data_IF_103344370536
#
_entry.id   IF_103344370536
#
_cell.length_a   1.000
_cell.length_b   1.000
_cell.length_c   1.000
_cell.angle_alpha   90.00
_cell.angle_beta   90.00
_cell.angle_gamma   90.00
#
_symmetry.space_group_name_H-M   'P 1'
#
loop_
_entity.id
_entity.type
_entity.pdbx_description
1 polymer ?
#
# COMPACT_ATOMS: atom_id res chain seq x y z
N UNK A 1 -6.23 -9.53 -17.13
CA UNK A 1 -5.26 -8.37 -16.64
C UNK A 1 -4.78 -8.04 -15.10
N UNK A 2 -3.58 -7.97 -14.99
CA UNK A 2 -3.47 -7.71 -13.37
C UNK A 2 -3.24 -6.21 -12.92
N UNK A 3 -4.22 -5.51 -13.67
CA UNK A 3 -4.60 -4.39 -13.40
C UNK A 3 -6.07 -4.00 -13.13
N UNK A 4 -6.73 -3.48 -12.34
CA UNK A 4 -7.77 -2.35 -11.92
C UNK A 4 -7.50 -0.95 -11.67
N UNK A 5 -8.43 -0.47 -12.72
CA UNK A 5 -8.38 1.27 -12.66
C UNK A 5 -10.20 1.88 -12.59
N UNK A 6 -10.21 3.12 -11.66
CA UNK A 6 -11.14 3.13 -10.89
C UNK A 6 -10.55 5.18 -11.51
N UNK A 7 -11.07 5.67 -12.30
CA UNK A 7 -11.70 7.46 -11.98
C UNK A 7 -12.13 7.98 -11.14
N UNK A 8 -11.77 8.54 -10.82
CA UNK A 8 -12.50 9.07 -9.10
C UNK A 8 -13.63 10.65 -9.30
N UNK A 9 -14.68 10.62 -9.12
CA UNK A 9 -15.28 12.17 -9.50
C UNK A 9 -14.01 13.19 -8.70
N UNK A 10 -13.15 12.88 -7.70
CA UNK A 10 -12.02 13.90 -7.47
C UNK A 10 -11.00 14.51 -8.23
N UNK A 11 -11.41 13.81 -10.01
CA UNK A 11 -10.07 13.68 -10.52
C UNK A 11 -9.05 12.51 -10.51
N UNK A 12 -8.79 12.28 -9.21
CA UNK A 12 -7.77 11.11 -8.87
C UNK A 12 -8.70 9.90 -9.84
N UNK A 13 -7.13 9.23 -10.01
CA UNK A 13 -7.28 7.77 -10.40
C UNK A 13 -6.98 6.87 -9.68
N UNK A 14 -7.64 5.78 -8.95
CA UNK A 14 -6.97 4.38 -8.30
C UNK A 14 -6.38 3.41 -8.83
N UNK A 15 -5.59 2.88 -8.36
CA UNK A 15 -5.29 1.63 -9.12
C UNK A 15 -4.49 0.48 -8.40
N UNK A 16 -5.06 -0.68 -8.52
CA UNK A 16 -4.87 -1.97 -8.30
C UNK A 16 -4.19 -2.84 -9.02
N UNK A 17 -2.89 -3.26 -8.29
CA UNK A 17 -1.81 -3.83 -9.63
C UNK A 17 -1.04 -5.01 -8.32
N UNK A 18 -0.32 -5.76 -8.72
CA UNK A 18 0.54 -6.50 -8.13
C UNK A 18 0.31 -7.73 -7.40
N UNK A 19 -1.19 -8.01 -8.22
CA UNK A 19 -2.11 -9.08 -7.39
C UNK A 19 -1.36 -10.08 -7.32
N UNK A 20 -0.95 -10.80 -6.14
CA UNK A 20 -0.10 -11.94 -5.78
C UNK A 20 -1.42 -12.55 -4.79
N UNK A 21 -1.75 -13.50 -5.62
CA UNK A 21 -2.33 -15.15 -4.64
C UNK A 21 -1.65 -15.90 -4.39
N UNK A 22 -1.79 -16.11 -2.81
CA UNK A 22 -1.34 -16.80 -1.71
C UNK A 22 0.08 -16.03 -1.38
N UNK A 23 0.29 -14.91 -0.75
CA UNK A 23 1.60 -13.95 -1.02
C UNK A 23 1.40 -13.52 0.35
N UNK A 24 2.31 -12.80 0.83
CA UNK A 24 2.36 -12.44 1.66
C UNK A 24 2.26 -10.80 1.40
N UNK A 25 2.11 -9.88 2.81
CA UNK A 25 2.47 -8.43 3.29
C UNK A 25 3.93 -8.12 3.62
N UNK A 26 4.71 -7.72 3.54
CA UNK A 26 6.40 -7.52 3.99
C UNK A 26 6.83 -6.32 4.55
N UNK A 27 7.48 -6.21 5.60
CA UNK A 27 8.52 -4.54 5.71
C UNK A 27 9.11 -4.30 4.18
N UNK A 28 8.62 -3.15 3.76
CA UNK A 28 9.74 -2.14 2.80
C UNK A 28 10.38 -0.70 3.37
N UNK A 29 10.58 -0.48 4.36
CA UNK A 29 11.08 0.65 5.01
C UNK A 29 12.21 0.41 4.75
N UNK A 30 13.48 1.58 4.21
CA UNK A 30 14.66 1.64 4.24
C UNK A 30 15.11 2.82 5.24
N UNK A 31 14.51 3.47 5.68
CA UNK A 31 15.02 4.60 6.91
C UNK A 31 14.14 4.34 8.33
N UNK A 32 15.12 4.57 9.10
CA UNK A 32 14.38 4.54 10.98
C UNK A 32 13.23 5.68 10.98
N UNK A 33 12.18 4.74 11.79
CA UNK A 33 11.35 5.80 12.00
C UNK A 33 10.09 6.04 11.15
N UNK A 34 10.02 4.91 9.89
CA UNK A 34 9.44 4.94 9.32
C UNK A 34 8.67 3.50 8.95
N UNK A 35 7.50 2.99 8.47
CA UNK A 35 6.49 2.25 8.04
C UNK A 35 6.35 2.13 6.83
N UNK A 36 6.59 1.37 5.56
CA UNK A 36 6.25 0.91 4.11
C UNK A 36 6.05 -0.43 4.01
N UNK A 37 4.97 -0.57 3.80
CA UNK A 37 4.04 -2.32 3.28
C UNK A 37 4.64 -2.49 1.48
N UNK A 38 5.02 -4.00 1.19
CA UNK A 38 4.60 -4.19 -0.12
C UNK A 38 4.23 -5.41 -0.07
N UNK A 39 3.59 -6.01 -1.04
CA UNK A 39 3.01 -7.16 -1.62
C UNK A 39 4.06 -8.10 -1.98
N UNK A 40 4.05 -9.52 -1.92
CA UNK A 40 4.93 -10.48 -2.17
C UNK A 40 3.74 -11.35 -2.57
N UNK A 41 4.51 -12.58 -3.55
CA UNK A 41 4.06 -13.81 -3.70
C UNK A 41 5.14 -14.92 -4.31
N UNK A 42 5.61 -15.91 -2.79
CA UNK A 42 6.64 -16.52 -3.19
C UNK A 42 6.19 -17.94 -4.11
N UNK A 43 7.31 -18.22 -4.85
CA UNK A 43 7.16 -19.54 -5.92
C UNK A 43 6.01 -20.31 -5.92
N UNK A 44 5.80 -20.63 -4.45
CA UNK A 44 4.69 -21.96 -4.41
C UNK A 44 3.11 -21.28 -4.31
N UNK A 45 3.05 -19.88 -4.00
CA UNK A 45 1.89 -19.00 -4.36
C UNK A 45 1.10 -19.85 -3.43
N UNK A 46 1.20 -20.47 -2.14
CA UNK A 46 0.38 -21.05 -1.02
C UNK A 46 0.55 -20.68 0.17
N UNK A 47 0.35 -19.32 0.07
CA UNK A 47 0.38 -18.55 1.49
C UNK A 47 -1.44 -18.43 1.52
N UNK A 48 -1.26 -17.88 2.64
CA UNK A 48 -2.92 -17.94 3.73
C UNK A 48 -4.04 -17.06 2.72
N UNK A 49 -3.27 -15.94 2.03
CA UNK A 49 -3.99 -14.37 1.76
C UNK A 49 -3.84 -14.77 0.32
N UNK A 50 -4.61 -13.96 -0.51
CA UNK A 50 -3.78 -12.56 -1.43
C UNK A 50 -3.84 -11.56 -1.27
N UNK A 51 -2.80 -10.60 -1.71
CA UNK A 51 -3.10 -9.60 -1.59
C UNK A 51 -2.84 -8.64 -2.98
N UNK A 52 -2.80 -7.18 -2.78
CA UNK A 52 -2.84 -6.53 -4.31
C UNK A 52 -2.40 -4.97 -3.44
N UNK A 53 -1.48 -4.28 -4.32
CA UNK A 53 -0.85 -3.02 -3.90
C UNK A 53 -2.40 -2.02 -4.96
N UNK A 54 -2.88 -0.90 -3.69
CA UNK A 54 -3.74 -0.08 -4.17
C UNK A 54 -3.04 1.54 -4.11
N UNK A 55 -2.68 1.79 -5.24
CA UNK A 55 -2.82 3.31 -4.83
C UNK A 55 -3.10 4.29 -5.85
N UNK A 56 -2.87 5.61 -5.09
CA UNK A 56 -3.64 6.81 -5.96
C UNK A 56 -2.45 7.39 -7.14
N UNK A 57 -2.79 8.27 -7.94
CA UNK A 57 -2.16 8.84 -8.59
C UNK A 57 -2.01 10.41 -8.16
N UNK A 58 -0.84 10.38 -7.91
CA UNK A 58 -0.55 11.40 -7.05
C UNK A 58 0.79 12.28 -8.68
N UNK A 59 0.79 13.73 -8.48
CA UNK A 59 1.53 14.21 -9.46
C UNK A 59 2.26 15.56 -8.66
N UNK A 60 3.48 16.10 -9.29
CA UNK A 60 4.25 17.27 -8.61
C UNK A 60 3.61 18.50 -7.62
N UNK A 61 2.07 19.06 -8.46
CA UNK A 61 1.21 19.62 -7.67
C UNK A 61 0.84 19.46 -6.24
N UNK A 62 1.13 18.16 -5.73
CA UNK A 62 0.43 17.83 -4.48
C UNK A 62 1.92 17.83 -3.34
N UNK A 63 3.01 18.06 -3.96
CA UNK A 63 3.90 18.21 -3.30
C UNK A 63 5.04 19.91 -3.99
N UNK A 64 4.48 20.32 -3.38
CA UNK A 64 5.14 21.57 -4.41
C UNK A 64 6.32 22.25 -3.19
N UNK A 65 7.36 22.39 -4.26
CA UNK A 65 8.45 22.60 -3.92
C UNK A 65 10.33 22.13 -4.44
N UNK A 66 11.39 21.78 -4.16
CA UNK A 66 12.40 21.89 -4.97
C UNK A 66 12.15 20.27 -5.61
N UNK A 67 13.41 19.76 -6.31
CA UNK A 67 13.59 18.37 -6.99
C UNK A 67 13.41 17.25 -5.59
N UNK A 68 13.53 18.02 -4.61
CA UNK A 68 13.52 16.75 -3.69
C UNK A 68 11.89 16.33 -2.70
N UNK A 69 11.18 17.43 -3.19
CA UNK A 69 9.87 17.71 -2.21
C UNK A 69 9.10 16.35 -2.30
N UNK A 70 8.99 15.56 -3.35
CA UNK A 70 8.61 14.45 -3.37
C UNK A 70 9.27 13.40 -2.27
N UNK A 71 10.08 13.27 -2.22
CA UNK A 71 11.04 12.52 -1.12
C UNK A 71 10.56 12.91 0.44
N UNK A 72 10.43 14.12 1.05
CA UNK A 72 9.78 14.57 1.97
C UNK A 72 8.43 14.15 1.48
N UNK A 73 7.38 14.06 1.14
CA UNK A 73 6.23 13.76 0.85
C UNK A 73 5.88 12.36 1.02
N UNK A 74 7.08 11.25 0.79
CA UNK A 74 7.00 10.15 1.15
C UNK A 74 7.24 9.94 2.58
N UNK A 75 8.20 10.80 2.93
CA UNK A 75 8.46 10.41 4.20
C UNK A 75 8.03 10.91 5.21
N UNK A 76 7.30 11.85 5.14
CA UNK A 76 5.86 12.37 6.26
C UNK A 76 4.91 11.43 6.19
N UNK A 77 4.49 10.54 5.21
CA UNK A 77 3.35 9.58 5.38
C UNK A 77 4.04 8.28 5.81
N UNK A 78 5.32 8.00 5.74
CA UNK A 78 6.03 6.77 6.52
C UNK A 78 6.09 7.17 7.27
N UNK A 79 6.65 8.41 7.92
CA UNK A 79 6.53 8.88 9.59
C UNK A 79 5.29 8.50 10.41
N UNK A 80 4.27 8.79 9.82
CA UNK A 80 3.01 8.95 10.49
C UNK A 80 2.30 7.84 9.97
N UNK A 81 2.28 6.41 9.20
CA UNK A 81 2.50 4.99 9.45
C UNK A 81 2.71 4.75 10.38
N UNK A 82 4.05 5.37 11.08
CA UNK A 82 5.29 4.52 12.08
C UNK A 82 4.39 4.94 13.16
N UNK A 83 3.68 6.02 13.29
CA UNK A 83 3.56 6.58 14.55
C UNK A 83 1.58 6.14 14.78
N UNK A 84 1.28 6.14 13.68
CA UNK A 84 -0.27 5.12 13.74
C UNK A 84 0.39 4.02 14.13
N UNK A 85 0.85 3.31 13.79
CA UNK A 85 1.41 1.66 13.99
C UNK A 85 2.03 1.53 15.61
N UNK A 86 1.95 3.02 16.16
CA UNK A 86 2.44 2.73 17.97
C UNK A 86 4.33 2.31 17.83
N UNK A 87 4.81 2.79 16.72
CA UNK A 87 6.03 3.09 17.00
C UNK A 87 7.37 2.19 17.51
N UNK A 88 6.81 1.21 17.16
CA UNK A 88 7.22 -0.26 17.20
C UNK A 88 7.40 -1.38 15.81
N UNK A 89 7.37 -0.75 14.13
CA UNK A 89 7.44 -1.26 13.30
C UNK A 89 6.03 -1.88 13.00
N UNK A 90 5.17 -2.05 13.88
CA UNK A 90 3.48 -2.21 13.79
C UNK A 90 3.41 -1.82 12.55
N UNK A 91 2.45 -2.65 11.30
CA UNK A 91 1.88 -1.49 10.57
C UNK A 91 0.59 -1.00 10.64
N UNK A 92 0.02 0.29 10.48
CA UNK A 92 -1.17 0.31 10.58
C UNK A 92 -2.23 -0.26 9.38
N UNK A 93 -3.19 -0.83 10.34
CA UNK A 93 -4.19 -1.34 9.82
C UNK A 93 -5.45 -1.49 9.65
N UNK A 94 -6.49 -1.53 8.81
CA UNK A 94 -7.77 -1.23 8.87
C UNK A 94 -8.55 -2.01 7.82
N UNK A 95 -9.87 -2.28 8.74
CA UNK A 95 -10.71 -3.40 7.72
C UNK A 95 -11.43 -2.63 6.52
N UNK A 96 -11.38 -2.95 5.33
CA UNK A 96 -11.73 -2.38 4.26
C UNK A 96 -13.33 -2.19 4.54
N UNK A 97 -14.55 -2.48 5.34
CA UNK A 97 -15.70 -2.19 5.58
C UNK A 97 -15.51 -1.09 6.53
N UNK A 98 -14.94 -0.98 7.47
CA UNK A 98 -14.50 0.20 8.41
C UNK A 98 -14.16 1.37 7.39
N UNK A 99 -13.38 0.87 6.40
CA UNK A 99 -12.06 2.16 6.17
C UNK A 99 -13.46 2.64 4.69
N UNK A 100 -14.43 2.21 4.06
CA UNK A 100 -15.13 2.55 3.35
C UNK A 100 -16.36 3.16 4.26
N UNK A 101 -16.57 3.13 5.13
CA UNK A 101 -17.44 3.59 6.11
C UNK A 101 -16.91 4.71 7.11
N UNK A 102 -15.82 5.23 7.10
CA UNK A 102 -15.10 6.35 7.68
C UNK A 102 -14.97 6.16 9.20
N UNK A 103 -14.57 4.98 9.72
CA UNK A 103 -14.30 4.45 10.91
C UNK A 103 -13.22 3.72 11.28
N UNK A 104 -12.42 3.51 12.42
CA UNK A 104 -11.41 3.17 13.01
C UNK A 104 -12.02 1.60 12.86
N UNK A 105 -10.98 0.78 12.81
CA UNK A 105 -11.30 -0.69 12.74
C UNK A 105 -10.85 -0.74 14.62
N UNK A 106 -11.24 -1.92 15.35
CA UNK A 106 -11.02 -2.22 16.38
C UNK A 106 -10.73 -3.81 16.95
N UNK A 107 -11.12 -4.73 15.98
CA UNK A 107 -10.90 -6.44 15.86
C UNK A 107 -10.78 -6.63 14.68
N UNK A 108 -10.18 -7.96 14.46
CA UNK A 108 -10.13 -8.25 13.10
C UNK A 108 -11.08 -9.12 12.72
N UNK A 109 -11.73 -9.63 11.66
CA UNK A 109 -12.85 -10.66 10.96
C UNK A 109 -11.99 -11.33 10.70
N UNK A 110 -12.20 -12.46 9.62
CA UNK A 110 -11.92 -14.05 9.42
C UNK A 110 -10.44 -13.81 8.92
N UNK A 111 -9.70 -12.65 8.32
CA UNK A 111 -8.42 -12.40 7.89
C UNK A 111 -8.05 -12.15 8.83
N UNK A 112 -6.71 -12.99 8.70
CA UNK A 112 -5.49 -12.65 9.49
C UNK A 112 -4.32 -12.24 8.70
N UNK A 113 -3.93 -10.55 9.49
CA UNK A 113 -3.03 -10.27 8.68
C UNK A 113 -1.27 -11.33 8.77
N UNK A 114 -0.97 -10.89 7.26
CA UNK A 114 0.57 -11.56 7.26
C UNK A 114 1.79 -10.63 7.64
N UNK A 115 1.72 -9.45 7.76
CA UNK A 115 2.42 -8.72 8.24
C UNK A 115 3.60 -8.89 8.87
N UNK A 116 4.50 -8.73 9.28
CA UNK A 116 5.39 -8.96 10.34
C UNK A 116 6.51 -7.26 10.62
N UNK A 117 6.61 -7.13 12.00
CA UNK A 117 5.98 -7.72 13.40
C UNK A 117 4.53 -7.65 13.52
N UNK A 118 4.00 -7.61 12.93
CA UNK A 118 2.38 -7.23 13.02
C UNK A 118 1.39 -6.02 12.92
N UNK A 119 0.13 -5.80 12.90
CA UNK A 119 -0.67 -4.72 12.24
C UNK A 119 -1.22 -4.44 13.81
N UNK A 120 -1.37 -2.97 13.61
CA UNK A 120 -2.28 -2.22 14.54
C UNK A 120 -3.80 -1.45 13.99
N UNK A 121 -4.33 -2.31 14.98
CA UNK A 121 -5.80 -1.54 14.03
C UNK A 121 -6.09 -0.31 14.39
N UNK A 122 -6.61 0.66 13.45
CA UNK A 122 -6.61 2.45 13.31
C UNK A 122 -7.16 2.49 12.36
N UNK A 123 -7.27 3.70 12.15
CA UNK A 123 -7.95 4.82 10.93
C UNK A 123 -6.94 5.19 10.16
N UNK A 124 -6.85 4.73 8.98
CA UNK A 124 -5.73 4.90 8.26
C UNK A 124 -6.00 6.16 7.36
N UNK A 125 -6.68 6.95 7.69
CA UNK A 125 -6.94 8.20 7.17
C UNK A 125 -6.06 9.47 8.05
N UNK A 126 -5.32 8.82 8.98
CA UNK A 126 -4.03 9.36 9.46
C UNK A 126 -2.72 9.36 8.66
N UNK A 127 -2.41 8.42 7.95
CA UNK A 127 -1.38 7.93 7.24
C UNK A 127 -1.13 8.31 5.51
N UNK A 128 -2.10 9.10 4.89
CA UNK A 128 -2.14 9.95 3.69
C UNK A 128 -3.20 10.72 3.40
N UNK A 129 -3.13 11.33 2.40
CA UNK A 129 -3.88 12.78 1.98
C UNK A 129 -5.01 12.06 2.06
N UNK A 130 -5.98 13.65 2.50
CA UNK A 130 -7.69 13.22 2.31
C UNK A 130 -8.23 12.83 0.61
N UNK A 131 -7.38 13.48 0.40
CA UNK A 131 -7.71 13.03 -1.62
C UNK A 131 -7.97 11.87 -1.93
N UNK A 132 -6.66 11.18 -1.17
CA UNK A 132 -6.18 9.81 -1.51
C UNK A 132 -6.99 8.55 -0.64
N UNK A 133 -7.52 9.34 0.62
CA UNK A 133 -8.73 8.42 1.74
C UNK A 133 -10.01 8.54 0.47
N UNK A 134 -10.46 9.86 0.17
CA UNK A 134 -11.59 9.68 -0.74
C UNK A 134 -11.47 9.11 -1.72
N UNK A 135 -10.55 9.10 -3.13
CA UNK A 135 -10.51 7.89 -3.61
C UNK A 135 -10.54 6.72 -3.43
N UNK A 136 -9.94 6.28 -2.04
CA UNK A 136 -9.48 5.06 -2.25
C UNK A 136 -11.31 4.09 -2.00
N UNK A 137 -11.95 4.96 -1.03
CA UNK A 137 -13.22 4.71 -0.55
C UNK A 137 -14.26 4.32 -1.72
N UNK A 138 -13.78 5.66 -2.61
CA UNK A 138 -14.60 5.38 -3.93
C UNK A 138 -14.45 3.53 -4.47
N UNK A 139 -13.47 4.00 -4.88
CA UNK A 139 -12.89 2.98 -5.88
C UNK A 139 -13.10 1.30 -5.35
N UNK A 140 -12.88 0.75 -3.99
CA UNK A 140 -13.14 0.11 -3.38
C UNK A 140 -14.40 -0.65 -3.86
N UNK A 141 -15.55 0.13 -3.58
CA UNK A 141 -16.53 -1.19 -4.36
C UNK A 141 -16.45 -1.01 -5.80
N UNK A 142 -16.11 0.04 -6.27
CA UNK A 142 -15.94 -0.33 -7.97
C UNK A 142 -14.97 -1.63 -8.21
N UNK A 143 -14.21 -1.81 -7.61
CA UNK A 143 -12.97 -3.20 -7.70
C UNK A 143 -14.11 -4.46 -7.27
N UNK A 144 -14.82 -3.76 -5.95
CA UNK A 144 -15.61 -5.27 -5.43
C UNK A 144 -16.65 -5.61 -7.01
N UNK A 145 -17.28 -5.07 -7.76
CA UNK A 145 -18.07 -5.01 -8.57
C UNK A 145 -17.18 -5.77 -9.57
N UNK A 146 -15.71 -5.45 -9.74
CA UNK A 146 -15.10 -6.03 -11.15
C UNK A 146 -14.52 -7.58 -10.69
N UNK A 147 -14.25 -7.76 -9.35
CA UNK A 147 -13.41 -9.09 -9.01
C UNK A 147 -14.34 -9.39 -7.66
N UNK A 148 -15.23 -10.73 -7.29
CA UNK A 148 -15.79 -11.43 -6.48
C UNK A 148 -14.77 -11.42 -5.26
N UNK A 149 -15.36 -10.50 -3.91
CA UNK A 149 -14.62 -10.63 -2.72
C UNK A 149 -13.33 -9.60 -2.32
N UNK A 150 -12.64 -9.03 -3.49
CA UNK A 150 -11.97 -7.82 -3.41
C UNK A 150 -12.18 -6.78 -2.58
N UNK A 151 -13.55 -6.29 -2.42
CA UNK A 151 -13.68 -5.44 -1.10
C UNK A 151 -14.86 -6.17 0.01
N UNK A 152 -13.92 -7.28 0.29
CA UNK A 152 -14.75 -8.35 1.60
C UNK A 152 -14.71 -7.05 2.69
N UNK A 153 -15.65 -7.04 3.76
CA UNK A 153 -15.86 -6.09 4.76
C UNK A 153 -14.65 -6.25 5.64
N UNK A 154 -14.36 -7.30 5.94
CA UNK A 154 -12.86 -8.10 6.84
C UNK A 154 -11.88 -8.42 6.27
N UNK A 155 -11.50 -7.63 4.95
CA UNK A 155 -10.25 -8.19 4.07
C UNK A 155 -9.78 -6.35 4.86
N UNK A 156 -8.48 -6.84 4.88
CA UNK A 156 -7.72 -6.12 5.63
C UNK A 156 -6.66 -4.95 5.12
N UNK A 157 -6.89 -3.55 4.95
CA UNK A 157 -5.62 -3.23 4.06
C UNK A 157 -4.88 -2.57 5.23
N UNK A 158 -3.46 -2.58 4.48
CA UNK A 158 -2.23 -2.65 5.95
C UNK A 158 -1.30 -1.68 4.95
N UNK A 159 -1.00 -0.28 5.85
CA UNK A 159 -0.29 0.63 5.27
C UNK A 159 0.97 1.33 5.82
N UNK A 160 1.73 2.06 5.01
CA UNK A 160 1.26 2.39 3.50
C UNK A 160 2.53 1.74 2.21
N UNK A 161 1.90 2.15 1.78
CA UNK A 161 2.76 1.61 0.23
C UNK A 161 3.18 2.91 -0.34
N UNK A 162 4.16 3.53 -0.11
CA UNK A 162 5.10 5.09 -1.15
C UNK A 162 5.81 4.52 -1.64
N UNK A 163 6.37 3.69 -2.29
CA UNK A 163 7.14 3.22 -2.96
C UNK A 163 7.36 3.05 -4.28
N UNK A 164 7.42 3.84 -5.18
CA UNK A 164 7.02 3.07 -6.54
C UNK A 164 8.57 3.12 -7.38
N UNK A 165 8.25 2.71 -8.83
CA UNK A 165 9.98 2.70 -9.63
C UNK A 165 10.52 3.75 -9.52
N UNK A 166 12.12 3.74 -9.24
CA UNK A 166 12.47 4.92 -9.54
C UNK A 166 12.54 5.45 -10.87
N UNK A 167 12.55 6.68 -11.12
CA UNK A 167 13.05 7.51 -12.36
C UNK A 167 14.27 7.42 -12.43
N UNK A 168 15.39 6.89 -11.74
CA UNK A 168 16.44 6.55 -11.87
C UNK A 168 16.69 5.22 -12.81
N UNK A 169 17.74 5.31 -13.38
CA UNK A 169 18.01 3.93 -14.21
C UNK A 169 19.23 3.81 -14.23
N UNK A 170 19.84 2.73 -13.85
CA UNK A 170 21.22 2.13 -13.47
C UNK A 170 21.53 1.67 -15.57
N UNK A 171 22.26 2.22 -15.43
CA UNK A 171 22.42 1.78 -17.18
C UNK A 171 23.69 0.96 -16.75
N UNK A 172 23.68 -0.63 -17.56
CA UNK A 172 24.18 -1.47 -17.98
C UNK A 172 25.19 -1.50 -19.25
N UNK A 173 26.67 -1.55 -19.28
CA UNK A 173 27.53 -1.92 -20.10
C UNK A 173 26.90 -3.25 -21.38
N UNK A 174 26.55 -3.06 -22.62
CA UNK A 174 26.64 -4.26 -23.17
C UNK A 174 26.94 -5.73 -23.24
N UNK A 175 27.61 -5.91 -22.39
CA UNK A 175 28.83 -6.89 -21.26
C UNK A 175 28.00 -6.82 -20.17
N UNK A 176 27.16 -7.83 -19.74
CA UNK A 176 26.47 -7.90 -18.32
C UNK A 176 27.74 -8.73 -17.64
N UNK A 177 28.34 -8.15 -16.74
CA UNK A 177 28.93 -8.73 -15.32
C UNK A 177 27.87 -9.43 -14.84
N UNK A 178 27.89 -11.06 -14.99
CA UNK A 178 26.79 -11.54 -13.89
C UNK A 178 27.50 -11.48 -12.66
N UNK A 179 27.02 -11.12 -11.79
CA UNK A 179 26.87 -10.68 -10.42
C UNK A 179 27.04 -12.54 -10.03
N UNK A 180 27.75 -12.79 -10.13
CA UNK A 180 27.57 -14.62 -9.19
C UNK A 180 27.63 -13.89 -7.47
N UNK A 181 26.45 -14.07 -6.68
CA UNK A 181 26.63 -13.95 -5.45
C UNK A 181 27.40 -15.95 -5.01
N UNK A 182 28.27 -15.01 -4.00
CA UNK A 182 28.61 -16.32 -3.27
C UNK A 182 27.84 -16.69 -2.52
#
# INVERSE_FOLDING_TARGET
DYKLVHHCRNGRSVYSFCMCPGGTVVAAASEPGGVVTNGMSQYSRNERNANAGIVVGITPADFPGDVLAGVEFQRRWESQAFDAGGRNYCAPAQLVGDYIAGRPSTALGSVVPSYTPGVRLTDLSACMPDYAVAAIREALPAFGKQITGYAMNDAVLTGVETRTSSPLRVTRAKRAIACRWA
#
